data_IF_435349377323
#
_entry.id   IF_435349377323
#
_cell.length_a   1.000
_cell.length_b   1.000
_cell.length_c   1.000
_cell.angle_alpha   90.00
_cell.angle_beta   90.00
_cell.angle_gamma   90.00
#
_symmetry.space_group_name_H-M   'P 1'
#
loop_
_entity.id
_entity.type
_entity.pdbx_description
1 polymer ?
#
# COMPACT_ATOMS: atom_id res chain seq x y z
N UNK A 1 -25.56 14.51 1.47
CA UNK A 1 -24.15 14.30 2.05
C UNK A 1 -23.49 13.26 1.20
N UNK A 2 -22.21 13.52 0.62
CA UNK A 2 -21.74 12.92 -0.45
C UNK A 2 -20.93 11.49 -0.23
N UNK A 3 -20.96 11.14 1.67
CA UNK A 3 -19.83 10.41 2.68
C UNK A 3 -20.63 8.94 2.50
N UNK A 4 -19.96 8.12 1.89
CA UNK A 4 -20.54 6.88 1.82
C UNK A 4 -19.77 6.06 3.02
N UNK A 5 -20.58 5.16 3.95
CA UNK A 5 -20.56 4.63 5.17
C UNK A 5 -20.05 2.96 4.89
N UNK A 6 -20.12 2.54 3.54
CA UNK A 6 -20.05 1.27 3.04
C UNK A 6 -18.79 0.63 2.86
N UNK A 7 -17.29 1.67 2.86
CA UNK A 7 -15.85 1.31 2.23
C UNK A 7 -15.26 0.85 3.66
N UNK A 8 -15.08 -0.61 3.70
CA UNK A 8 -13.95 -0.74 4.65
C UNK A 8 -14.86 -0.89 5.78
N UNK A 9 -15.96 -0.82 6.24
CA UNK A 9 -17.09 -0.55 7.21
C UNK A 9 -16.55 -1.77 8.36
N UNK A 10 -15.96 -1.21 9.44
CA UNK A 10 -15.76 -1.75 10.91
C UNK A 10 -16.29 -1.69 12.15
N UNK A 11 -17.40 -2.77 12.36
CA UNK A 11 -18.12 -2.53 13.77
C UNK A 11 -17.20 -2.88 15.06
N UNK A 12 -16.46 -1.78 15.26
CA UNK A 12 -16.02 -1.89 16.10
C UNK A 12 -16.48 -2.48 17.73
N UNK A 13 -17.98 -2.47 17.48
CA UNK A 13 -18.50 -2.89 18.85
C UNK A 13 -18.91 -4.89 18.96
N UNK A 14 -18.68 -5.55 17.67
CA UNK A 14 -18.04 -6.87 17.31
C UNK A 14 -17.12 -7.59 18.17
N UNK A 15 -16.07 -6.67 18.05
CA UNK A 15 -14.35 -6.79 18.54
C UNK A 15 -14.40 -6.97 20.41
N UNK A 16 -15.42 -7.39 21.21
CA UNK A 16 -15.63 -7.30 22.82
C UNK A 16 -14.48 -8.70 23.38
N UNK A 17 -13.48 -8.37 23.73
CA UNK A 17 -13.03 -9.96 24.74
C UNK A 17 -13.99 -9.55 25.76
N UNK A 18 -14.81 -11.05 25.98
CA UNK A 18 -15.41 -11.43 27.40
C UNK A 18 -14.07 -11.76 28.60
N UNK A 19 -14.41 -10.98 29.21
CA UNK A 19 -13.70 -11.68 30.62
C UNK A 19 -14.58 -12.27 31.47
N UNK A 20 -14.41 -13.53 31.96
CA UNK A 20 -15.35 -14.20 33.40
C UNK A 20 -17.01 -13.68 33.53
N UNK A 21 -17.44 -15.18 32.89
CA UNK A 21 -19.17 -15.79 32.43
C UNK A 21 -19.86 -14.57 32.13
N UNK A 22 -19.84 -13.73 31.65
CA UNK A 22 -20.51 -12.12 30.90
C UNK A 22 -20.69 -12.68 29.41
N UNK A 23 -22.25 -12.35 29.36
CA UNK A 23 -22.95 -12.94 27.88
C UNK A 23 -21.83 -11.32 26.86
N UNK A 24 -21.73 -11.83 25.25
CA UNK A 24 -21.62 -10.84 24.20
C UNK A 24 -22.46 -9.47 24.55
N UNK A 25 -21.67 -8.56 24.91
CA UNK A 25 -22.35 -7.27 24.51
C UNK A 25 -21.48 -6.28 23.82
N UNK A 26 -21.85 -5.85 23.07
CA UNK A 26 -21.62 -4.62 21.99
C UNK A 26 -20.66 -3.81 23.23
N UNK A 27 -19.69 -3.67 22.65
CA UNK A 27 -18.90 -3.01 23.48
C UNK A 27 -19.39 -0.90 22.93
N UNK A 28 -19.43 -0.03 23.09
CA UNK A 28 -19.20 1.44 22.99
C UNK A 28 -18.65 2.14 22.41
N UNK A 29 -17.43 1.56 21.48
CA UNK A 29 -16.90 2.10 20.28
C UNK A 29 -17.56 1.92 19.18
N UNK A 30 -17.67 3.00 18.44
CA UNK A 30 -18.24 3.33 16.83
C UNK A 30 -17.93 3.01 15.93
N UNK A 31 -18.21 3.07 14.52
CA UNK A 31 -17.74 1.76 13.48
C UNK A 31 -16.86 2.72 13.06
N UNK A 32 -15.74 2.30 12.12
CA UNK A 32 -14.97 3.08 11.33
C UNK A 32 -15.18 2.84 9.97
N UNK A 33 -14.82 3.59 8.84
CA UNK A 33 -15.43 3.31 7.41
C UNK A 33 -14.03 4.26 6.63
N UNK A 34 -13.73 4.11 5.57
CA UNK A 34 -12.75 5.37 4.63
C UNK A 34 -14.49 5.26 3.63
N UNK A 35 -13.46 6.76 3.09
CA UNK A 35 -13.88 7.91 2.32
C UNK A 35 -13.17 7.86 1.02
N UNK A 36 -14.13 8.25 0.23
CA UNK A 36 -12.88 8.98 -1.09
C UNK A 36 -12.53 10.31 -0.71
N UNK A 37 -11.04 10.30 -1.14
CA UNK A 37 -10.75 12.13 -1.09
C UNK A 37 -11.57 12.25 -1.94
N UNK A 38 -11.35 14.44 -1.23
CA UNK A 38 -11.67 15.20 -2.42
C UNK A 38 -11.12 15.67 -3.62
N UNK A 39 -11.12 15.97 -4.78
CA UNK A 39 -10.05 16.15 -5.80
C UNK A 39 -10.37 17.37 -6.33
N UNK A 40 -9.52 18.31 -6.68
CA UNK A 40 -9.96 19.35 -7.71
C UNK A 40 -9.02 19.24 -8.89
N UNK A 41 -9.51 18.90 -10.32
CA UNK A 41 -8.56 18.89 -11.64
C UNK A 41 -8.26 20.16 -11.97
N UNK A 42 -6.84 20.57 -12.64
CA UNK A 42 -6.42 21.59 -13.04
C UNK A 42 -7.48 22.04 -14.04
N UNK A 43 -7.58 21.05 -14.84
CA UNK A 43 -8.35 21.45 -16.20
C UNK A 43 -10.16 21.59 -15.50
N UNK A 44 -10.43 21.19 -14.12
CA UNK A 44 -12.11 21.76 -13.88
C UNK A 44 -11.88 23.18 -13.70
N UNK A 45 -13.25 23.35 -13.25
CA UNK A 45 -14.22 24.75 -12.47
C UNK A 45 -13.65 24.78 -11.05
N UNK A 46 -13.02 25.49 -10.18
CA UNK A 46 -12.53 25.23 -9.39
C UNK A 46 -13.42 25.17 -8.00
N UNK A 47 -14.69 25.49 -8.28
CA UNK A 47 -16.18 24.94 -7.25
C UNK A 47 -16.24 23.30 -7.58
N UNK A 48 -15.92 22.74 -8.91
CA UNK A 48 -16.02 21.69 -9.43
C UNK A 48 -15.45 20.35 -8.46
N UNK A 49 -16.13 20.03 -7.42
CA UNK A 49 -15.17 19.04 -6.71
C UNK A 49 -15.62 17.19 -7.10
N UNK A 50 -14.87 16.62 -7.15
CA UNK A 50 -14.54 15.64 -7.30
C UNK A 50 -14.32 14.63 -6.51
N UNK A 51 -14.14 12.89 -6.32
CA UNK A 51 -14.45 12.15 -5.66
C UNK A 51 -13.07 10.82 -5.82
N UNK A 52 -12.09 10.72 -5.44
CA UNK A 52 -11.27 9.37 -5.38
C UNK A 52 -11.16 8.50 -4.44
N UNK A 53 -11.33 7.39 -4.61
CA UNK A 53 -10.98 6.18 -3.74
C UNK A 53 -10.16 5.95 -4.34
N UNK A 54 -9.84 4.81 -5.81
CA UNK A 54 -8.90 4.89 -6.20
C UNK A 54 -8.70 5.86 -7.74
N UNK A 55 -7.10 5.59 -7.68
CA UNK A 55 -6.51 6.45 -8.43
C UNK A 55 -5.62 5.46 -9.06
N UNK A 56 -6.09 5.03 -10.45
CA UNK A 56 -5.32 4.59 -11.71
C UNK A 56 -3.95 4.62 -11.96
N UNK A 57 -3.30 3.99 -11.95
CA UNK A 57 -1.57 4.44 -12.45
C UNK A 57 -1.69 4.40 -14.20
N UNK A 58 -0.90 4.79 -14.74
CA UNK A 58 -0.99 5.36 -16.37
C UNK A 58 -0.93 3.80 -17.25
N UNK A 59 -1.88 3.81 -18.38
CA UNK A 59 -1.81 2.33 -18.47
C UNK A 59 -0.46 1.92 -19.61
N UNK A 60 -0.10 3.17 -20.03
CA UNK A 60 1.48 2.18 -20.36
C UNK A 60 2.56 2.53 -19.87
N UNK A 61 2.58 2.61 -18.59
CA UNK A 61 3.58 2.67 -17.75
C UNK A 61 3.05 1.66 -16.98
N UNK A 62 2.29 1.11 -16.99
CA UNK A 62 1.60 -0.50 -16.70
C UNK A 62 2.14 -1.48 -17.56
N UNK A 63 1.83 -1.08 -18.53
CA UNK A 63 2.62 -2.22 -19.70
C UNK A 63 4.21 -1.79 -19.99
N UNK A 64 5.05 -1.16 -19.36
CA UNK A 64 6.30 -0.98 -19.29
C UNK A 64 6.73 -1.84 -18.25
N UNK A 65 6.25 -1.57 -17.03
CA UNK A 65 6.69 -2.14 -15.52
C UNK A 65 6.06 -3.92 -15.56
N UNK A 66 5.47 -4.42 -16.52
CA UNK A 66 5.20 -6.08 -16.70
C UNK A 66 7.02 -6.21 -17.43
N UNK A 67 7.54 -5.32 -18.22
CA UNK A 67 8.96 -5.77 -18.43
C UNK A 67 10.16 -6.02 -17.47
N UNK A 68 9.81 -5.50 -16.52
CA UNK A 68 10.75 -5.75 -15.22
C UNK A 68 10.50 -6.98 -14.24
N UNK A 69 9.40 -7.91 -14.29
CA UNK A 69 9.20 -8.91 -13.79
C UNK A 69 10.04 -10.12 -14.34
N UNK A 70 11.19 -10.43 -13.35
CA UNK A 70 11.97 -11.51 -13.89
C UNK A 70 13.61 -10.98 -13.54
N UNK A 71 13.69 -9.56 -13.35
CA UNK A 71 14.98 -8.72 -12.51
C UNK A 71 15.43 -9.75 -12.32
N UNK A 72 16.79 -9.51 -11.49
CA UNK A 72 17.85 -10.37 -10.78
C UNK A 72 17.96 -9.04 -9.77
N UNK A 73 17.38 -9.55 -8.49
CA UNK A 73 17.37 -8.69 -7.46
C UNK A 73 18.44 -9.23 -6.51
N UNK A 74 19.02 -8.63 -5.65
CA UNK A 74 19.93 -8.73 -4.30
C UNK A 74 19.16 -9.29 -3.46
N UNK A 75 19.88 -10.28 -2.59
CA UNK A 75 18.73 -11.69 -1.70
C UNK A 75 20.03 -10.79 -0.21
N UNK A 76 21.13 -10.25 -0.01
CA UNK A 76 21.81 -10.19 0.86
C UNK A 76 22.16 -8.49 1.04
N UNK A 77 22.18 -7.96 2.43
CA UNK A 77 22.59 -6.86 2.59
C UNK A 77 24.51 -7.07 2.49
N UNK A 78 24.66 -7.99 3.38
CA UNK A 78 26.34 -8.69 3.59
C UNK A 78 26.33 -10.14 3.74
N UNK A 79 27.64 -10.40 3.74
CA UNK A 79 27.76 -12.23 4.05
C UNK A 79 26.91 -13.11 4.30
N UNK A 80 26.68 -12.30 5.73
CA UNK A 80 26.05 -13.17 7.09
C UNK A 80 24.54 -12.76 7.12
N UNK A 81 23.97 -11.38 6.52
CA UNK A 81 22.50 -11.56 6.65
C UNK A 81 21.74 -11.58 5.26
N UNK A 82 20.90 -12.46 4.65
CA UNK A 82 20.15 -12.67 3.71
C UNK A 82 18.84 -13.23 3.84
N UNK A 83 17.75 -12.62 2.99
CA UNK A 83 16.52 -13.14 2.77
C UNK A 83 16.69 -14.77 2.66
N UNK A 84 15.24 -15.47 3.57
CA UNK A 84 15.79 -16.68 3.23
C UNK A 84 14.76 -17.39 1.43
N UNK A 85 14.42 -16.47 1.10
CA UNK A 85 13.36 -15.99 -0.15
C UNK A 85 13.74 -15.41 -1.46
N UNK A 86 14.34 -15.84 -2.41
CA UNK A 86 14.81 -15.16 -3.91
C UNK A 86 13.87 -13.80 -3.67
N UNK A 87 14.33 -12.37 -2.88
CA UNK A 87 13.19 -10.87 -3.92
C UNK A 87 12.85 -11.37 -5.40
N UNK A 88 12.18 -11.08 -5.80
CA UNK A 88 11.40 -10.45 -7.11
C UNK A 88 10.57 -9.30 -6.90
N UNK A 89 10.44 -8.90 -8.19
CA UNK A 89 9.49 -8.21 -8.94
C UNK A 89 8.11 -8.55 -9.29
N UNK A 90 7.04 -8.21 -8.72
CA UNK A 90 5.63 -8.50 -8.79
C UNK A 90 4.79 -7.35 -9.18
N UNK A 91 3.48 -7.59 -9.80
CA UNK A 91 2.78 -6.99 -10.56
C UNK A 91 1.44 -6.95 -9.02
N UNK A 92 1.16 -6.33 -8.67
CA UNK A 92 -0.09 -6.13 -7.39
C UNK A 92 -1.22 -5.90 -8.03
N UNK A 93 -2.32 -5.62 -8.03
CA UNK A 93 -3.65 -5.49 -8.00
C UNK A 93 -4.22 -3.80 -7.41
N UNK A 94 -3.54 -3.68 -6.57
CA UNK A 94 -3.97 -2.32 -5.28
C UNK A 94 -2.62 -2.11 -4.59
N UNK A 95 -2.51 -0.92 -4.26
CA UNK A 95 -1.56 -0.43 -2.88
C UNK A 95 -2.31 0.53 -2.51
N UNK A 96 -1.79 0.42 -1.20
CA UNK A 96 -2.36 1.83 -0.13
C UNK A 96 -1.54 2.33 0.85
N UNK A 97 -1.78 3.87 1.05
CA UNK A 97 -1.25 4.53 1.64
C UNK A 97 -1.60 4.67 3.02
N UNK A 98 -1.00 4.79 4.38
CA UNK A 98 -1.32 5.28 5.85
C UNK A 98 -0.36 6.02 6.54
N UNK A 99 -1.32 7.20 7.23
CA UNK A 99 0.26 8.05 8.01
C UNK A 99 0.94 7.15 8.76
N UNK A 100 0.13 5.64 9.09
CA UNK A 100 1.16 5.19 10.46
C UNK A 100 1.87 4.15 9.71
N UNK A 101 3.14 3.35 10.26
CA UNK A 101 3.83 2.57 10.17
C UNK A 101 2.87 0.62 10.34
N UNK A 102 3.09 0.03 9.22
CA UNK A 102 2.00 -1.08 9.83
C UNK A 102 2.79 -2.44 10.30
N UNK A 103 2.52 -2.21 11.31
CA UNK A 103 3.12 -3.91 11.31
C UNK A 103 2.10 -4.46 12.72
N UNK A 104 0.91 -5.01 12.32
CA UNK A 104 0.25 -5.40 12.29
C UNK A 104 -0.64 -6.58 12.00
N UNK A 105 -0.79 -7.62 12.31
CA UNK A 105 -0.71 -8.94 11.59
C UNK A 105 -2.17 -8.72 10.77
N UNK A 106 -3.39 -8.30 12.16
CA UNK A 106 -4.41 -8.71 12.15
C UNK A 106 -5.09 -7.16 11.08
N UNK A 107 -4.59 -6.13 11.38
CA UNK A 107 -4.68 -4.95 10.37
C UNK A 107 -4.53 -5.10 9.24
N UNK A 108 -3.17 -5.80 8.85
CA UNK A 108 -2.69 -6.09 7.29
C UNK A 108 -4.06 -7.25 6.81
N UNK A 109 -4.09 -8.18 7.24
CA UNK A 109 -4.83 -8.89 6.97
C UNK A 109 -6.77 -8.30 6.41
N UNK A 110 -6.70 -7.36 7.55
CA UNK A 110 -8.15 -6.53 7.10
C UNK A 110 -8.14 -5.50 6.33
N UNK A 111 -6.62 -5.07 5.37
CA UNK A 111 -6.89 -4.37 4.04
C UNK A 111 -6.76 -5.42 2.99
N UNK A 112 -5.92 -5.76 2.81
CA UNK A 112 -5.97 -7.27 2.11
C UNK A 112 -7.54 -8.10 1.72
N UNK A 113 -8.03 -8.29 2.72
CA UNK A 113 -9.76 -8.48 2.27
C UNK A 113 -10.44 -7.96 2.27
N UNK A 114 -10.47 -6.41 2.63
CA UNK A 114 -11.41 -5.11 2.28
C UNK A 114 -11.21 -4.41 1.20
N UNK A 115 -9.62 -4.26 0.82
CA UNK A 115 -9.26 -3.77 -0.20
C UNK A 115 -8.19 -4.53 -1.41
N UNK A 116 -7.95 -5.82 -0.75
CA UNK A 116 -7.48 -6.51 -1.90
C UNK A 116 -6.10 -6.16 -2.27
N UNK A 117 -5.58 -5.14 -1.20
CA UNK A 117 -3.99 -4.34 -1.48
C UNK A 117 -3.15 -5.19 -0.60
N UNK A 118 -2.14 -5.48 -1.66
CA UNK A 118 -0.84 -6.23 -0.56
C UNK A 118 0.32 -6.20 -0.19
N UNK A 119 0.75 -4.12 -0.85
CA UNK A 119 1.51 -3.20 -0.44
C UNK A 119 0.66 -2.50 0.54
N UNK A 120 1.46 -1.86 1.41
CA UNK A 120 0.90 -0.70 1.79
C UNK A 120 2.51 0.17 2.16
N UNK A 121 2.19 1.77 1.81
CA UNK A 121 3.34 2.61 2.87
C UNK A 121 2.80 3.86 3.32
N UNK A 122 3.43 4.84 2.80
CA UNK A 122 3.13 6.19 3.90
C UNK A 122 2.96 7.34 2.65
N UNK A 123 2.91 7.22 1.45
CA UNK A 123 3.34 8.34 0.93
C UNK A 123 2.68 8.27 -0.60
N UNK A 124 2.75 6.93 -1.40
CA UNK A 124 2.21 6.83 -2.77
C UNK A 124 1.12 7.40 -3.05
N UNK A 125 0.22 6.86 -2.50
CA UNK A 125 -1.17 7.25 -2.46
C UNK A 125 -1.75 9.38 -2.93
N UNK A 126 -0.90 9.50 -1.59
CA UNK A 126 -0.51 11.00 -1.45
C UNK A 126 0.19 11.76 -2.94
N UNK A 127 1.10 10.94 -3.52
CA UNK A 127 1.69 11.24 -5.02
C UNK A 127 0.55 10.98 -5.49
N UNK A 128 0.01 10.15 -6.19
CA UNK A 128 -0.91 9.79 -6.66
C UNK A 128 -1.94 10.61 -6.84
N UNK A 129 -2.80 10.66 -5.82
CA UNK A 129 -3.97 11.94 -5.59
C UNK A 129 -3.21 13.11 -6.32
N UNK A 130 -2.15 14.09 -6.23
CA UNK A 130 -1.63 15.09 -7.22
C UNK A 130 -1.30 14.71 -8.37
N UNK A 131 -0.90 13.44 -8.62
CA UNK A 131 -0.66 13.17 -10.27
C UNK A 131 -2.22 13.42 -10.65
N UNK A 132 -3.16 12.62 -10.47
CA UNK A 132 -4.87 12.50 -10.97
C UNK A 132 -5.06 14.35 -10.80
N UNK A 133 -4.64 15.08 -10.04
CA UNK A 133 -5.49 16.55 -9.85
C UNK A 133 -4.70 16.79 -10.92
N UNK A 134 -3.02 16.79 -11.10
CA UNK A 134 -2.85 17.61 -11.70
C UNK A 134 -2.84 16.84 -14.09
N UNK A 135 -3.39 16.10 -14.13
CA UNK A 135 -3.33 15.41 -15.17
C UNK A 135 -1.72 14.67 -15.94
N UNK A 136 -1.18 14.18 -14.85
CA UNK A 136 0.20 13.66 -14.73
C UNK A 136 0.20 12.33 -14.70
N UNK A 137 0.28 11.54 -16.03
CA UNK A 137 0.72 9.82 -16.08
C UNK A 137 2.01 9.68 -14.92
N UNK A 138 1.69 8.43 -14.06
CA UNK A 138 2.60 8.34 -13.08
C UNK A 138 2.30 6.47 -12.92
N UNK A 139 3.24 5.95 -12.36
CA UNK A 139 3.52 4.67 -12.17
C UNK A 139 4.00 4.62 -10.57
N UNK A 140 3.21 3.36 -9.63
CA UNK A 140 4.60 3.45 -8.20
C UNK A 140 5.38 2.38 -8.38
N UNK A 141 5.91 2.25 -8.15
CA UNK A 141 7.23 1.17 -7.91
C UNK A 141 7.71 1.52 -6.62
N UNK A 142 7.41 0.26 -5.07
CA UNK A 142 7.34 -0.14 -4.16
C UNK A 142 8.46 -1.27 -4.02
N UNK A 143 9.00 -1.16 -3.02
CA UNK A 143 9.75 -2.32 -2.33
C UNK A 143 9.35 -1.93 -1.08
N UNK A 144 9.19 -3.48 -0.54
CA UNK A 144 8.78 -4.16 0.46
C UNK A 144 9.97 -4.34 1.63
N UNK A 145 10.18 -4.06 2.70
CA UNK A 145 11.53 -4.17 3.47
C UNK A 145 10.62 -4.97 4.91
N UNK A 146 9.77 -5.49 5.20
CA UNK A 146 9.29 -6.11 5.62
C UNK A 146 7.88 -7.11 5.50
N UNK A 147 7.00 -7.42 6.64
CA UNK A 147 6.08 -8.49 6.36
C UNK A 147 4.62 -7.84 6.67
N UNK A 148 4.95 -6.34 7.70
CA UNK A 148 3.67 -5.91 8.46
C UNK A 148 2.97 -6.74 9.34
N UNK A 149 4.11 -7.40 10.18
CA UNK A 149 3.51 -7.99 10.94
C UNK A 149 3.08 -9.36 10.65
N UNK A 150 4.03 -9.69 9.67
CA UNK A 150 3.70 -10.95 9.44
C UNK A 150 5.11 -12.52 9.68
N UNK A 151 6.19 -11.80 10.24
CA UNK A 151 7.29 -11.99 10.59
C UNK A 151 7.03 -13.02 12.18
N UNK A 152 7.74 -14.47 11.96
CA UNK A 152 7.48 -15.15 13.16
C UNK A 152 8.71 -14.63 14.31
N UNK A 153 9.37 -13.84 14.05
CA UNK A 153 10.44 -13.12 14.98
C UNK A 153 9.83 -12.19 15.61
N UNK A 154 10.36 -11.86 16.98
CA UNK A 154 10.35 -10.90 18.08
C UNK A 154 10.37 -9.72 17.60
N UNK A 155 11.63 -9.27 16.16
CA UNK A 155 12.27 -8.13 15.70
C UNK A 155 12.19 -7.97 14.34
N UNK A 156 11.28 -6.65 13.85
CA UNK A 156 10.99 -6.78 12.70
C UNK A 156 11.89 -6.65 11.77
N UNK A 157 11.47 -6.90 10.35
CA UNK A 157 12.40 -7.28 9.34
C UNK A 157 13.04 -5.79 8.69
N UNK A 158 12.57 -4.88 8.79
CA UNK A 158 12.68 -3.55 8.29
C UNK A 158 14.05 -3.45 8.33
N UNK A 159 14.50 -3.32 9.88
CA UNK A 159 15.42 -3.12 11.00
C UNK A 159 17.03 -3.72 10.38
N UNK A 160 16.88 -5.05 9.37
CA UNK A 160 17.70 -6.04 8.57
C UNK A 160 17.74 -5.36 7.07
N UNK A 161 16.33 -4.87 6.91
CA UNK A 161 16.48 -5.22 5.50
C UNK A 161 16.12 -3.96 4.12
N UNK A 162 16.18 -2.99 5.25
CA UNK A 162 15.58 -1.66 4.97
C UNK A 162 16.51 -1.46 3.82
N UNK A 163 17.70 -1.15 3.91
CA UNK A 163 18.80 -0.69 2.91
C UNK A 163 19.05 -1.93 1.51
N UNK A 164 18.83 -3.35 1.60
CA UNK A 164 18.47 -3.83 0.69
C UNK A 164 16.78 -3.75 -0.16
N UNK A 165 16.33 -3.41 0.34
CA UNK A 165 15.44 -2.94 -0.06
C UNK A 165 15.19 -1.74 -0.84
N UNK A 166 15.92 -1.01 -0.41
CA UNK A 166 15.88 0.40 -0.94
C UNK A 166 16.62 0.23 -2.39
N UNK A 167 18.11 -0.35 -2.23
CA UNK A 167 19.24 -0.57 -3.31
C UNK A 167 18.39 -1.35 -4.72
N UNK A 168 17.45 -2.39 -3.87
CA UNK A 168 16.66 -3.15 -5.34
C UNK A 168 15.69 -2.16 -5.82
N UNK A 169 14.94 -1.39 -4.82
CA UNK A 169 14.04 -0.20 -5.46
C UNK A 169 15.08 0.68 -6.60
N UNK A 170 15.84 1.03 -6.49
CA UNK A 170 16.33 2.20 -7.39
C UNK A 170 17.28 1.30 -8.56
N UNK A 171 17.22 0.07 -8.23
CA UNK A 171 17.72 -0.80 -9.44
C UNK A 171 16.60 -1.21 -10.54
N UNK A 172 15.43 -1.45 -9.90
CA UNK A 172 14.43 -1.50 -10.55
C UNK A 172 13.55 -0.24 -11.22
N UNK A 173 13.85 0.80 -10.47
CA UNK A 173 13.52 2.23 -10.92
C UNK A 173 14.34 3.02 -12.11
N UNK A 174 15.44 2.21 -12.24
CA UNK A 174 16.65 2.67 -13.01
C UNK A 174 16.53 1.99 -14.25
N UNK A 175 15.86 1.02 -14.04
CA UNK A 175 15.86 -0.08 -15.12
C UNK A 175 14.09 0.22 -16.01
N UNK A 176 12.96 0.96 -15.28
CA UNK A 176 11.97 1.30 -15.47
C UNK A 176 12.48 2.44 -16.55
N UNK A 177 13.18 3.41 -16.01
CA UNK A 177 13.44 5.12 -16.85
C UNK A 177 14.10 4.05 -17.95
N UNK A 178 15.25 3.47 -18.15
CA UNK A 178 15.92 2.99 -18.98
C UNK A 178 14.89 2.23 -20.40
N UNK A 179 13.81 1.61 -19.73
CA UNK A 179 13.03 1.30 -20.65
C UNK A 179 12.15 2.09 -21.30
N UNK A 180 11.78 3.63 -20.71
CA UNK A 180 10.95 4.48 -21.39
C UNK A 180 11.44 4.92 -23.31
N UNK A 181 10.47 5.24 -23.56
CA UNK A 181 11.09 6.19 -25.19
C UNK A 181 11.95 7.05 -24.89
N UNK A 182 12.66 7.53 -25.77
CA UNK A 182 13.74 8.56 -26.11
C UNK A 182 13.03 9.46 -27.33
#
# INVERSE_FOLDING_TARGET
MDYTRTIGFTNCGEYSKLSGGCTLADNYLNNVWFQAEEVFLIDGAPEDRQHAFWVPIDPHYYKLSKKLVGMKLDGCVNTTTCLRRSPKVAIVKREVSSSTYLDNAAYRNFIDENFGATPIDKDSASVALICLQQRKPFVIIRSLSDLAGGDSLESNEADAFSILAATNSVKVVVEFINSLPK
#
